data_IF_079889499621
#
_entry.id   IF_079889499621
#
_cell.length_a   1.000
_cell.length_b   1.000
_cell.length_c   1.000
_cell.angle_alpha   90.00
_cell.angle_beta   90.00
_cell.angle_gamma   90.00
#
_symmetry.space_group_name_H-M   'P 1'
#
loop_
_entity.id
_entity.type
_entity.pdbx_description
1 polymer ?
#
# COMPACT_ATOMS: atom_id res chain seq x y z
N UNK A 1 -19.60 -3.80 18.66
CA UNK A 1 -18.33 -3.56 19.06
C UNK A 1 -17.95 -2.73 17.55
N UNK A 2 -17.64 -1.61 17.50
CA UNK A 2 -17.02 -1.32 16.43
C UNK A 2 -15.26 -1.78 16.05
N UNK A 3 -15.94 -2.83 15.30
CA UNK A 3 -14.40 -3.53 14.55
C UNK A 3 -14.00 -2.36 14.10
N UNK A 4 -13.02 -1.55 14.74
CA UNK A 4 -11.85 -0.56 13.50
C UNK A 4 -11.20 -1.14 12.93
N UNK A 5 -10.94 -0.60 11.92
CA UNK A 5 -10.80 -1.01 10.55
C UNK A 5 -10.14 -0.40 9.57
N UNK A 6 -8.97 -0.86 9.16
CA UNK A 6 -8.32 0.14 8.52
C UNK A 6 -8.62 -0.74 6.55
N UNK A 7 -9.37 0.02 6.16
CA UNK A 7 -9.10 -0.38 4.25
C UNK A 7 -8.72 0.16 3.26
N UNK A 8 -8.02 -0.71 2.60
CA UNK A 8 -7.24 0.23 1.35
C UNK A 8 -7.99 -0.52 0.50
N UNK A 9 -8.49 0.27 -0.64
CA UNK A 9 -8.91 -0.27 -2.05
C UNK A 9 -8.41 0.63 -2.80
N UNK A 10 -7.74 -0.45 -3.85
CA UNK A 10 -7.42 0.38 -4.91
C UNK A 10 -6.35 1.29 -4.78
N UNK A 11 -5.68 1.36 -3.41
CA UNK A 11 -4.55 2.52 -3.09
C UNK A 11 -3.42 2.56 -3.73
N UNK A 12 -3.25 3.81 -4.79
CA UNK A 12 -1.90 3.93 -5.62
C UNK A 12 -1.22 5.03 -4.97
N UNK A 13 0.13 4.82 -5.37
CA UNK A 13 1.04 6.11 -5.56
C UNK A 13 1.61 6.19 -6.74
N UNK A 14 1.78 8.04 -6.97
CA UNK A 14 2.55 8.09 -8.01
C UNK A 14 3.56 9.49 -7.66
N UNK A 15 4.15 9.27 -8.32
CA UNK A 15 5.60 10.56 -7.86
C UNK A 15 5.46 11.46 -9.25
N UNK A 16 5.89 12.54 -9.42
CA UNK A 16 5.62 13.13 -10.65
C UNK A 16 7.20 13.01 -11.25
N UNK A 17 6.38 12.09 -12.92
CA UNK A 17 7.68 12.10 -13.98
C UNK A 17 7.81 10.69 -14.26
N UNK A 18 7.06 10.12 -13.32
CA UNK A 18 7.02 8.77 -13.40
C UNK A 18 5.74 7.99 -14.37
N UNK A 19 5.98 6.98 -15.45
CA UNK A 19 5.47 6.36 -16.37
C UNK A 19 4.34 5.67 -15.63
N UNK A 20 4.81 4.99 -14.34
CA UNK A 20 4.39 3.49 -13.65
C UNK A 20 3.66 3.95 -11.76
N UNK A 21 3.11 4.08 -11.26
CA UNK A 21 2.76 4.00 -9.83
C UNK A 21 3.60 3.57 -9.14
N UNK A 22 4.49 3.56 -8.27
CA UNK A 22 5.50 3.25 -7.30
C UNK A 22 4.53 2.46 -6.34
N UNK A 23 3.17 2.15 -6.12
CA UNK A 23 2.75 1.59 -5.29
C UNK A 23 1.06 1.42 -6.51
N UNK A 24 1.76 -0.25 -7.21
CA UNK A 24 0.02 -0.77 -7.98
C UNK A 24 -0.99 -0.31 -7.05
N UNK A 25 -2.31 -0.96 -7.29
CA UNK A 25 -3.23 -0.44 -6.79
C UNK A 25 -3.24 -1.76 -5.95
N UNK A 26 -4.00 -1.39 -4.43
CA UNK A 26 -3.32 -2.01 -3.26
C UNK A 26 -4.91 -2.66 -2.55
N UNK A 27 -5.55 -3.40 -2.32
CA UNK A 27 -6.72 -3.80 -1.93
C UNK A 27 -5.77 -4.58 -0.52
N UNK A 28 -6.21 -3.95 0.86
CA UNK A 28 -6.03 -4.87 2.35
C UNK A 28 -6.91 -4.41 3.18
N UNK A 29 -7.41 -5.06 3.72
CA UNK A 29 -8.40 -4.77 5.20
C UNK A 29 -7.10 -5.13 6.47
N UNK A 30 -6.99 -4.25 7.28
CA UNK A 30 -6.54 -4.24 9.04
C UNK A 30 -7.47 -4.25 9.82
N UNK A 31 -7.08 -5.21 10.71
CA UNK A 31 -8.22 -5.24 11.63
C UNK A 31 -7.40 -4.47 13.47
N UNK A 32 -8.79 -4.29 14.10
CA UNK A 32 -8.02 -3.84 15.44
C UNK A 32 -7.16 -4.56 15.84
N UNK A 33 -6.22 -4.21 16.71
CA UNK A 33 -5.48 -5.57 17.44
C UNK A 33 -4.46 -6.20 17.04
N UNK A 34 -4.55 -5.85 15.15
CA UNK A 34 -3.08 -6.65 14.21
C UNK A 34 -2.12 -5.27 14.21
N UNK A 35 -0.82 -6.11 14.29
CA UNK A 35 0.59 -5.73 14.12
C UNK A 35 0.55 -5.94 12.90
N UNK A 36 0.41 -5.08 11.74
CA UNK A 36 0.52 -5.71 10.44
C UNK A 36 1.99 -5.14 9.60
N UNK A 37 2.73 -5.84 9.33
CA UNK A 37 4.38 -5.49 8.36
C UNK A 37 4.15 -5.73 7.10
N UNK A 38 4.29 -4.54 6.23
CA UNK A 38 4.28 -4.97 4.70
C UNK A 38 5.44 -4.52 4.39
N UNK A 39 6.45 -6.01 3.63
CA UNK A 39 7.38 -6.37 3.51
C UNK A 39 7.48 -6.44 1.75
N UNK A 40 8.91 -6.31 1.02
CA UNK A 40 9.02 -6.66 0.22
C UNK A 40 10.63 -6.11 -0.01
N UNK A 41 11.33 -6.56 -1.67
CA UNK A 41 12.54 -6.40 -1.84
C UNK A 41 12.64 -4.88 -2.14
N UNK A 42 14.05 -4.57 -1.74
CA UNK A 42 14.66 -2.92 -2.05
C UNK A 42 13.68 -2.65 -3.66
N UNK A 43 12.77 -1.60 -3.96
CA UNK A 43 12.12 -1.33 -4.55
C UNK A 43 10.92 -2.37 -5.14
N UNK A 44 10.70 -2.84 -4.21
CA UNK A 44 9.36 -3.45 -4.71
C UNK A 44 8.12 -2.42 -4.28
N UNK A 45 8.52 -1.30 -4.12
CA UNK A 45 7.57 -0.63 -4.74
C UNK A 45 8.28 0.43 -6.13
N UNK A 46 8.09 0.46 -6.97
CA UNK A 46 8.50 0.58 -8.24
C UNK A 46 9.91 1.52 -8.51
N UNK A 47 10.80 1.65 -8.54
CA UNK A 47 12.13 2.49 -8.56
C UNK A 47 11.90 3.63 -9.19
N UNK A 48 11.68 5.21 -9.14
CA UNK A 48 12.25 6.18 -10.08
C UNK A 48 13.09 5.80 -10.94
N UNK A 49 12.72 5.95 -12.40
CA UNK A 49 13.71 5.83 -13.06
C UNK A 49 14.79 7.18 -12.99
#
# INVERSE_FOLDING_TARGET
MNDAVITLNGLEKRFPGMDKPAVAPLDCTIHAGYVTGLVGPDGAQVKPR
#
